data_IF_824346044627
#
_entry.id   IF_824346044627
#
_cell.length_a   1.000
_cell.length_b   1.000
_cell.length_c   1.000
_cell.angle_alpha   90.00
_cell.angle_beta   90.00
_cell.angle_gamma   90.00
#
_symmetry.space_group_name_H-M   'P 1'
#
loop_
_entity.id
_entity.type
_entity.pdbx_description
1 polymer ?
#
# COMPACT_ATOMS: atom_id res chain seq x y z
N UNK A 1 -9.48 63.24 -9.03
CA UNK A 1 -8.56 63.71 -8.41
C UNK A 1 -8.68 65.18 -7.71
N UNK A 2 -9.01 65.66 -6.49
CA UNK A 2 -9.18 66.82 -6.06
C UNK A 2 -8.16 67.51 -5.29
N UNK A 3 -8.09 68.95 -6.44
CA UNK A 3 -6.80 69.66 -6.04
C UNK A 3 -7.28 70.78 -5.24
N UNK A 4 -6.64 71.29 -4.69
CA UNK A 4 -7.11 72.75 -3.60
C UNK A 4 -7.71 73.71 -4.31
N UNK A 5 -8.66 74.24 -4.26
CA UNK A 5 -9.35 75.79 -4.70
C UNK A 5 -8.81 76.68 -4.91
N UNK A 6 -7.56 77.10 -3.56
CA UNK A 6 -6.81 78.34 -3.90
C UNK A 6 -5.88 78.13 -5.21
N UNK A 7 -5.19 76.79 -5.38
CA UNK A 7 -3.71 76.76 -6.29
C UNK A 7 -4.97 76.91 -7.67
N UNK A 8 -6.15 75.87 -8.17
CA UNK A 8 -7.07 76.01 -8.86
C UNK A 8 -7.14 77.55 -9.80
N UNK A 9 -7.30 78.45 -8.95
CA UNK A 9 -7.61 79.62 -9.14
C UNK A 9 -6.10 80.84 -9.98
N UNK A 10 -5.23 80.57 -8.76
CA UNK A 10 -3.80 80.81 -9.11
C UNK A 10 -3.39 80.44 -10.83
N UNK A 11 -3.86 78.96 -11.13
CA UNK A 11 -3.22 78.97 -12.37
C UNK A 11 -4.05 79.17 -13.60
N UNK A 12 -4.85 80.09 -13.77
CA UNK A 12 -5.36 81.12 -14.44
C UNK A 12 -6.78 79.89 -15.46
N UNK A 13 -7.30 78.91 -15.32
CA UNK A 13 -7.89 78.35 -15.50
C UNK A 13 -6.92 77.04 -16.37
N UNK A 14 -5.86 76.66 -16.03
CA UNK A 14 -5.23 75.97 -16.85
C UNK A 14 -5.11 74.58 -16.22
N UNK A 15 -5.42 74.33 -14.66
CA UNK A 15 -5.65 72.99 -13.74
C UNK A 15 -7.25 73.16 -13.14
N UNK A 16 -8.22 71.65 -13.55
CA UNK A 16 -9.01 71.94 -13.05
C UNK A 16 -9.60 71.24 -11.87
N UNK A 17 -10.09 72.15 -10.51
CA UNK A 17 -10.36 71.42 -8.99
C UNK A 17 -10.71 69.74 -9.43
N UNK A 18 -11.33 69.45 -10.00
CA UNK A 18 -11.83 67.75 -10.27
C UNK A 18 -11.73 67.81 -11.25
N UNK A 19 -10.82 66.29 -11.54
CA UNK A 19 -10.78 65.58 -12.54
C UNK A 19 -11.53 64.10 -12.17
N UNK A 20 -12.16 63.87 -13.16
CA UNK A 20 -11.86 62.25 -12.70
C UNK A 20 -11.78 61.45 -14.35
N UNK A 21 -11.01 60.45 -14.47
CA UNK A 21 -10.60 60.00 -15.42
C UNK A 21 -11.29 58.41 -15.36
N UNK A 22 -11.89 57.56 -16.16
CA UNK A 22 -11.96 56.25 -16.29
C UNK A 22 -11.13 55.54 -17.64
N UNK A 23 -11.14 54.77 -17.73
CA UNK A 23 -9.96 53.88 -18.59
C UNK A 23 -10.70 52.82 -18.81
N UNK A 24 -11.40 52.11 -20.04
CA UNK A 24 -11.74 50.73 -20.54
C UNK A 24 -10.88 50.30 -21.59
N UNK A 25 -9.89 49.05 -20.75
CA UNK A 25 -9.41 48.65 -22.23
C UNK A 25 -9.36 47.02 -22.25
N UNK A 26 -10.12 46.73 -23.24
CA UNK A 26 -10.17 45.37 -23.94
C UNK A 26 -8.65 44.70 -25.03
N UNK A 27 -8.56 43.86 -24.57
CA UNK A 27 -7.33 42.60 -24.61
C UNK A 27 -8.16 41.42 -26.11
N UNK A 28 -8.00 41.58 -27.26
CA UNK A 28 -8.41 40.11 -27.76
C UNK A 28 -7.50 39.64 -28.60
N UNK A 29 -7.23 38.60 -27.92
CA UNK A 29 -6.02 37.34 -29.28
C UNK A 29 -6.95 37.30 -30.67
N UNK A 30 -6.78 37.41 -32.10
CA UNK A 30 -6.69 36.67 -33.08
C UNK A 30 -6.23 35.82 -33.28
N UNK A 31 -4.94 35.80 -33.32
CA UNK A 31 -3.81 34.64 -33.90
C UNK A 31 -2.57 34.62 -32.94
N UNK A 32 -2.20 33.28 -32.55
CA UNK A 32 -0.60 32.86 -32.17
C UNK A 32 -0.48 31.42 -32.16
N UNK A 33 0.45 31.16 -33.05
CA UNK A 33 0.51 29.62 -32.93
C UNK A 33 0.99 29.37 -31.73
N UNK A 34 1.97 30.46 -30.98
CA UNK A 34 2.45 29.95 -29.67
C UNK A 34 1.12 29.15 -28.36
N UNK A 35 0.13 30.20 -28.90
CA UNK A 35 -1.27 30.12 -27.68
C UNK A 35 -1.48 29.03 -28.36
N UNK A 36 -2.36 28.52 -29.35
CA UNK A 36 -2.84 27.20 -30.18
C UNK A 36 -2.04 25.80 -29.58
N UNK A 37 -0.32 26.14 -29.74
CA UNK A 37 0.48 25.11 -29.49
C UNK A 37 0.08 24.83 -28.23
N UNK A 38 0.53 25.77 -26.97
CA UNK A 38 0.20 25.32 -25.51
C UNK A 38 -0.81 25.00 -25.06
N UNK A 39 -2.20 25.20 -25.89
CA UNK A 39 -3.33 24.39 -25.73
C UNK A 39 -3.38 23.10 -26.25
N UNK A 40 -2.58 22.97 -27.76
CA UNK A 40 -2.71 21.47 -27.57
C UNK A 40 -1.35 20.19 -26.40
N UNK A 41 -0.37 21.37 -26.08
CA UNK A 41 0.40 20.62 -24.95
C UNK A 41 -0.15 20.25 -23.41
N UNK A 42 -1.41 21.56 -23.30
CA UNK A 42 -1.64 21.40 -21.87
C UNK A 42 -3.08 20.08 -21.86
N UNK A 43 -3.55 20.18 -23.45
CA UNK A 43 -4.19 18.84 -23.70
C UNK A 43 -3.64 17.55 -23.16
N UNK A 44 -2.49 17.43 -24.25
CA UNK A 44 -1.66 16.38 -23.57
C UNK A 44 -1.46 15.92 -22.12
N UNK A 45 -0.85 16.63 -21.54
CA UNK A 45 -0.56 16.94 -20.05
C UNK A 45 -1.50 16.50 -19.38
N UNK A 46 -3.01 17.09 -19.77
CA UNK A 46 -4.22 16.88 -18.92
C UNK A 46 -4.64 14.99 -19.33
N UNK A 47 -4.50 14.61 -20.23
CA UNK A 47 -4.43 13.30 -20.68
C UNK A 47 -3.51 12.23 -19.74
N UNK A 48 -2.22 12.69 -19.75
CA UNK A 48 -1.47 12.31 -19.32
C UNK A 48 -1.41 11.70 -17.65
N UNK A 49 -2.25 13.21 -17.09
CA UNK A 49 -2.01 13.28 -15.33
C UNK A 49 -3.63 12.37 -15.11
N UNK A 50 -4.37 12.01 -16.15
CA UNK A 50 -5.57 10.89 -15.94
C UNK A 50 -4.89 9.94 -16.09
N UNK A 51 -3.95 9.14 -16.95
CA UNK A 51 -3.47 8.10 -16.74
C UNK A 51 -2.62 7.92 -16.01
N UNK A 52 -2.16 8.96 -15.05
CA UNK A 52 -1.18 8.84 -13.97
C UNK A 52 -2.39 8.82 -12.81
N UNK A 53 -3.06 9.32 -13.02
CA UNK A 53 -4.34 9.04 -11.66
C UNK A 53 -4.69 7.61 -11.51
N UNK A 54 -5.23 7.04 -13.00
CA UNK A 54 -5.69 5.87 -13.17
C UNK A 54 -4.28 4.50 -12.43
N UNK A 55 -3.74 4.76 -12.91
CA UNK A 55 -1.92 4.29 -12.69
C UNK A 55 -2.39 4.18 -10.93
N UNK A 56 -1.91 4.95 -9.97
CA UNK A 56 -1.90 5.76 -8.61
C UNK A 56 -3.46 4.92 -8.50
N UNK A 57 -4.53 4.77 -8.65
CA UNK A 57 -5.58 3.98 -7.96
C UNK A 57 -5.16 2.34 -8.37
N UNK A 58 -5.10 1.89 -9.46
CA UNK A 58 -4.01 0.23 -9.95
C UNK A 58 -3.39 -0.01 -8.94
N UNK A 59 -2.08 0.93 -8.60
CA UNK A 59 -1.01 0.68 -7.57
C UNK A 59 -1.21 0.63 -5.97
N UNK A 60 -2.36 1.51 -6.16
CA UNK A 60 -3.28 1.46 -4.81
C UNK A 60 -3.74 0.16 -4.11
N UNK A 61 -4.98 -0.21 -5.15
CA UNK A 61 -5.13 -1.59 -4.70
C UNK A 61 -4.79 -2.90 -5.07
N UNK A 62 -3.47 -2.66 -5.85
CA UNK A 62 -2.63 -4.03 -5.86
C UNK A 62 -2.00 -3.79 -4.44
N UNK A 63 -1.06 -2.93 -3.56
CA UNK A 63 -0.31 -2.66 -2.81
C UNK A 63 -1.40 -3.05 -1.34
N UNK A 64 -3.03 -2.72 -1.43
CA UNK A 64 -4.03 -3.20 -0.55
C UNK A 64 -4.03 -4.64 -0.34
N UNK A 65 -4.19 -5.52 -1.35
CA UNK A 65 -4.42 -6.82 -1.86
C UNK A 65 -3.53 -7.54 -1.41
N UNK A 66 -2.04 -6.85 -1.63
CA UNK A 66 -0.61 -7.65 -1.53
C UNK A 66 -0.43 -7.59 0.17
N UNK A 67 -0.59 -6.62 0.85
CA UNK A 67 -0.57 -5.92 2.27
C UNK A 67 -1.68 -7.46 3.20
N UNK A 68 -2.67 -7.11 2.27
CA UNK A 68 -3.97 -8.17 3.13
C UNK A 68 -3.75 -10.01 2.77
N UNK A 69 -3.16 -10.30 1.63
CA UNK A 69 -2.82 -11.84 1.89
C UNK A 69 -1.43 -12.15 2.38
N UNK A 70 -0.88 -11.28 2.23
CA UNK A 70 0.52 -10.94 3.35
C UNK A 70 0.37 -10.72 4.91
N UNK A 71 -0.45 -10.42 5.19
CA UNK A 71 -0.66 -10.78 7.02
C UNK A 71 -1.63 -11.83 7.05
N UNK A 72 -2.58 -12.58 6.12
CA UNK A 72 -2.93 -13.40 6.19
C UNK A 72 -2.03 -15.20 6.06
N UNK A 73 -0.89 -14.77 5.67
CA UNK A 73 0.15 -15.78 5.54
C UNK A 73 1.02 -15.62 6.58
N UNK A 74 1.56 -14.51 7.66
CA UNK A 74 1.74 -14.26 8.72
C UNK A 74 0.70 -14.43 9.99
N UNK A 75 -0.17 -14.13 9.67
CA UNK A 75 -1.46 -14.86 10.90
C UNK A 75 -1.23 -16.73 10.55
N UNK A 76 -1.63 -17.32 9.94
CA UNK A 76 -1.08 -18.55 9.47
C UNK A 76 0.26 -19.00 9.96
N UNK A 77 1.37 -18.45 9.89
CA UNK A 77 2.49 -19.01 10.26
C UNK A 77 2.59 -18.23 12.11
N UNK A 78 2.07 -17.38 12.11
CA UNK A 78 2.05 -17.08 13.75
C UNK A 78 0.90 -18.44 14.36
N UNK A 79 0.15 -19.04 13.71
CA UNK A 79 -0.74 -20.33 14.26
C UNK A 79 0.23 -21.42 13.84
N UNK A 80 1.00 -21.90 13.10
CA UNK A 80 2.11 -22.98 12.85
C UNK A 80 2.97 -22.56 14.23
N UNK A 81 3.65 -22.03 14.70
CA UNK A 81 4.52 -21.88 15.36
C UNK A 81 3.99 -21.81 16.46
N UNK A 82 2.70 -21.53 17.08
CA UNK A 82 1.88 -21.82 18.39
C UNK A 82 2.08 -23.35 18.96
N UNK A 83 1.21 -24.09 17.20
CA UNK A 83 1.04 -25.16 17.72
C UNK A 83 2.38 -26.30 17.61
N UNK A 84 3.57 -25.86 16.73
CA UNK A 84 5.39 -26.58 17.43
C UNK A 84 4.82 -26.23 18.58
N UNK A 85 4.91 -24.90 19.39
CA UNK A 85 5.57 -24.73 20.96
C UNK A 85 4.66 -25.73 21.66
N UNK A 86 3.35 -25.85 21.15
CA UNK A 86 2.14 -27.03 22.06
C UNK A 86 2.85 -28.41 21.91
N UNK A 87 3.08 -29.03 20.73
CA UNK A 87 4.09 -29.90 20.69
C UNK A 87 5.22 -29.88 21.20
N UNK A 88 6.05 -29.16 21.32
CA UNK A 88 7.59 -29.12 22.17
C UNK A 88 7.17 -29.07 23.49
N UNK A 89 6.35 -28.67 24.24
CA UNK A 89 5.92 -28.40 25.49
C UNK A 89 5.03 -29.81 25.96
N UNK A 90 4.73 -30.39 25.06
CA UNK A 90 4.16 -32.16 25.27
C UNK A 90 5.21 -32.88 25.41
N UNK A 91 6.49 -32.73 24.70
CA UNK A 91 7.31 -33.43 24.27
C UNK A 91 8.28 -33.48 25.54
N UNK A 92 8.52 -32.10 26.19
CA UNK A 92 9.29 -32.34 27.20
C UNK A 92 8.41 -32.58 28.48
N UNK A 93 7.24 -32.53 28.57
CA UNK A 93 6.40 -33.38 29.86
C UNK A 93 6.47 -34.53 29.58
N UNK A 94 6.36 -35.54 28.11
CA UNK A 94 6.63 -36.75 28.37
C UNK A 94 8.05 -37.33 28.74
N UNK A 95 8.96 -36.50 28.38
CA UNK A 95 10.74 -36.33 28.41
C UNK A 95 10.43 -36.60 29.66
N UNK A 96 10.32 -35.69 31.05
CA UNK A 96 10.44 -35.20 32.27
C UNK A 96 9.72 -36.25 32.88
N UNK A 97 8.83 -36.97 32.42
CA UNK A 97 7.74 -38.44 33.14
C UNK A 97 8.44 -39.52 32.99
N UNK A 98 9.33 -39.78 31.56
CA UNK A 98 10.47 -40.64 31.54
C UNK A 98 11.44 -40.76 31.96
N UNK A 99 11.80 -39.50 32.45
CA UNK A 99 13.08 -39.23 33.12
C UNK A 99 13.05 -39.90 34.23
N UNK A 100 11.69 -39.20 35.09
CA UNK A 100 11.22 -39.52 36.32
C UNK A 100 11.39 -41.07 36.98
N UNK A 101 10.89 -41.58 35.71
CA UNK A 101 10.37 -43.49 35.54
C UNK A 101 11.91 -43.82 35.31
N UNK A 102 13.10 -43.20 34.99
CA UNK A 102 14.62 -43.99 34.87
C UNK A 102 14.34 -44.31 33.56
N UNK A 103 13.33 -44.10 32.42
CA UNK A 103 13.31 -44.78 31.10
C UNK A 103 14.23 -44.06 30.21
N UNK A 104 14.25 -42.79 30.30
CA UNK A 104 15.37 -42.03 29.49
C UNK A 104 16.38 -41.18 30.46
N UNK A 105 17.57 -40.56 29.43
CA UNK A 105 18.33 -39.72 30.41
C UNK A 105 18.21 -38.24 30.41
N UNK A 106 18.72 -37.64 31.47
CA UNK A 106 18.76 -36.15 31.76
C UNK A 106 18.99 -35.25 30.15
N UNK A 107 19.80 -36.16 29.37
CA UNK A 107 19.89 -35.00 27.91
C UNK A 107 18.29 -34.87 27.45
N UNK A 108 17.36 -35.70 26.92
CA UNK A 108 16.23 -35.43 26.40
C UNK A 108 15.51 -34.61 26.94
N UNK A 109 15.39 -34.20 28.33
CA UNK A 109 14.62 -33.15 28.91
C UNK A 109 15.50 -31.84 28.72
N UNK A 110 17.01 -31.95 28.76
CA UNK A 110 17.55 -30.60 28.45
C UNK A 110 17.39 -30.32 27.36
N UNK A 111 17.33 -31.07 25.83
CA UNK A 111 16.93 -31.18 24.80
C UNK A 111 15.70 -30.28 24.60
N UNK A 112 14.45 -30.95 25.31
CA UNK A 112 13.59 -30.51 24.76
C UNK A 112 13.49 -29.02 25.51
N UNK A 113 14.13 -28.69 26.57
CA UNK A 113 13.91 -27.29 27.27
C UNK A 113 14.69 -26.33 26.07
N UNK A 114 15.62 -26.90 25.49
CA UNK A 114 16.18 -25.98 24.46
C UNK A 114 15.62 -26.06 23.19
N UNK A 115 15.29 -26.60 22.67
CA UNK A 115 13.60 -26.78 21.86
C UNK A 115 12.61 -25.89 22.00
N UNK A 116 11.83 -25.83 23.46
CA UNK A 116 11.22 -25.24 23.93
C UNK A 116 11.50 -23.71 23.83
N UNK A 117 12.19 -23.49 24.25
CA UNK A 117 13.32 -21.84 24.20
C UNK A 117 13.25 -21.42 22.74
N UNK A 118 13.79 -22.37 21.54
CA UNK A 118 13.68 -22.00 20.50
C UNK A 118 12.49 -21.56 19.50
N UNK A 119 11.48 -22.79 19.93
CA UNK A 119 9.91 -22.44 19.36
C UNK A 119 9.13 -21.27 20.08
N UNK A 120 9.45 -21.04 21.27
CA UNK A 120 9.11 -19.72 21.57
C UNK A 120 9.88 -18.64 21.25
N UNK A 121 10.49 -18.37 20.88
CA UNK A 121 11.53 -17.21 20.38
C UNK A 121 11.16 -17.00 18.83
N UNK A 122 10.42 -18.55 18.06
CA UNK A 122 9.72 -18.17 16.65
C UNK A 122 8.58 -17.89 16.80
N UNK A 123 7.50 -17.99 17.81
CA UNK A 123 6.17 -17.97 18.00
C UNK A 123 6.32 -16.34 18.31
N UNK A 124 6.93 -15.46 18.86
CA UNK A 124 7.36 -14.09 19.05
C UNK A 124 7.64 -13.48 18.22
N UNK A 125 8.55 -13.90 17.11
CA UNK A 125 8.81 -13.48 15.96
C UNK A 125 8.06 -13.52 14.56
N UNK A 126 7.07 -14.40 14.98
CA UNK A 126 5.90 -14.74 13.65
C UNK A 126 5.01 -14.24 14.41
N UNK A 127 4.52 -13.37 15.45
CA UNK A 127 3.60 -13.03 16.48
C UNK A 127 3.82 -11.17 16.12
N UNK A 128 5.22 -10.91 16.65
CA UNK A 128 5.40 -9.42 15.53
C UNK A 128 5.15 -9.15 14.30
N UNK A 129 5.62 -9.97 13.46
CA UNK A 129 5.67 -9.97 11.88
C UNK A 129 4.10 -9.60 11.54
N UNK A 130 3.30 -10.67 11.77
CA UNK A 130 2.17 -10.67 11.80
C UNK A 130 1.56 -8.73 12.64
N UNK A 131 1.92 -8.37 13.71
CA UNK A 131 1.46 -7.25 14.03
C UNK A 131 2.03 -6.00 13.25
N UNK A 132 3.19 -6.39 12.37
CA UNK A 132 3.73 -5.02 11.79
C UNK A 132 3.10 -5.51 10.44
N UNK A 133 2.37 -6.29 10.17
CA UNK A 133 1.48 -6.29 8.51
C UNK A 133 0.40 -5.64 8.96
N UNK A 134 -0.43 -5.72 10.29
CA UNK A 134 -1.70 -5.11 10.51
C UNK A 134 -1.09 -3.60 10.17
N UNK A 135 0.29 -3.35 11.18
CA UNK A 135 0.19 -1.89 11.00
C UNK A 135 0.30 -1.53 9.73
N UNK A 136 0.88 -1.84 9.12
CA UNK A 136 0.86 -1.38 7.26
C UNK A 136 0.03 -1.39 6.51
N UNK A 137 -0.77 -2.55 6.90
CA UNK A 137 -2.42 -2.12 6.60
C UNK A 137 -2.68 -0.63 6.68
N UNK A 138 -3.02 -0.93 8.11
CA UNK A 138 -3.32 1.04 9.03
C UNK A 138 -2.65 2.07 7.92
N UNK A 139 -1.53 2.06 7.92
CA UNK A 139 -0.94 3.35 7.11
C UNK A 139 -1.41 3.17 5.16
N UNK A 140 -1.52 2.31 4.64
CA UNK A 140 -2.18 2.27 3.43
C UNK A 140 -3.63 2.86 3.74
N UNK A 141 -4.18 1.78 4.52
CA UNK A 141 -5.86 2.74 4.37
C UNK A 141 -6.01 4.15 5.11
N UNK A 142 -4.81 4.80 5.47
CA UNK A 142 -4.87 6.12 6.11
C UNK A 142 -5.12 5.76 7.92
N UNK A 143 -5.76 4.99 7.91
CA UNK A 143 -6.05 5.01 9.66
C UNK A 143 -4.44 5.40 10.80
N UNK A 144 -5.47 5.56 11.70
CA UNK A 144 -4.03 5.20 13.30
C UNK A 144 -3.29 3.77 13.28
N UNK A 145 -1.93 3.88 13.21
CA UNK A 145 -1.13 2.77 13.09
C UNK A 145 -1.78 1.88 13.74
N UNK A 146 -2.22 2.13 15.15
CA UNK A 146 -2.59 1.60 16.63
C UNK A 146 -3.64 0.81 16.82
N UNK A 147 -4.77 0.99 15.65
CA UNK A 147 -6.17 0.90 15.24
C UNK A 147 -5.93 -0.43 15.35
N UNK A 148 -6.92 -1.45 15.90
CA UNK A 148 -7.23 -2.76 15.94
C UNK A 148 -7.69 -3.23 14.29
N UNK A 149 -7.51 -4.45 14.51
CA UNK A 149 -7.62 -4.94 12.32
C UNK A 149 -8.19 -6.30 13.08
N UNK A 150 -8.84 -6.44 12.83
CA UNK A 150 -9.27 -7.74 12.65
C UNK A 150 -9.63 -8.17 10.83
N UNK A 151 -8.46 -9.68 10.50
CA UNK A 151 -9.18 -9.84 9.46
C UNK A 151 -9.54 -10.98 9.32
N UNK A 152 -10.37 -11.22 8.47
CA UNK A 152 -11.40 -12.25 8.15
C UNK A 152 -10.45 -13.25 7.06
N UNK A 153 -10.50 -14.29 7.41
CA UNK A 153 -9.68 -15.58 6.54
C UNK A 153 -10.15 -15.47 5.07
N UNK A 154 -9.21 -15.65 3.98
CA UNK A 154 -9.81 -15.51 2.56
C UNK A 154 -9.88 -16.72 2.20
N UNK A 155 -11.12 -17.41 1.68
CA UNK A 155 -11.32 -18.76 1.09
C UNK A 155 -11.80 -18.03 -0.75
N UNK A 156 -10.56 -18.36 -1.38
CA UNK A 156 -10.59 -18.33 -2.98
C UNK A 156 -11.35 -18.70 -3.43
N UNK A 157 -12.25 -19.32 -3.40
CA UNK A 157 -13.61 -20.18 -3.52
C UNK A 157 -14.60 -19.40 -3.08
N UNK A 158 -14.69 -18.51 -2.49
CA UNK A 158 -15.96 -17.95 -1.72
C UNK A 158 -15.57 -16.21 -1.96
N UNK A 159 -17.03 -15.78 -1.80
CA UNK A 159 -17.10 -14.07 -1.32
C UNK A 159 -16.68 -13.76 -3.02
N UNK A 160 -16.15 -12.13 -2.90
CA UNK A 160 -15.46 -11.45 -3.93
C UNK A 160 -14.47 -12.11 -4.73
N UNK A 161 -14.20 -13.21 -4.37
CA UNK A 161 -12.67 -14.46 -5.03
C UNK A 161 -13.45 -15.27 -6.00
N UNK A 162 -14.96 -15.51 -6.15
CA UNK A 162 -15.38 -16.74 -7.16
C UNK A 162 -15.31 -16.19 -8.32
N UNK A 163 -15.37 -15.47 -8.92
CA UNK A 163 -15.87 -14.76 -10.03
C UNK A 163 -14.43 -14.39 -11.12
N UNK A 164 -13.41 -14.97 -9.82
CA UNK A 164 -12.23 -15.03 -10.77
C UNK A 164 -11.80 -16.55 -11.13
N UNK A 165 -12.71 -17.50 -11.04
CA UNK A 165 -12.05 -18.47 -11.18
C UNK A 165 -10.73 -19.22 -11.31
N UNK A 166 -10.28 -19.15 -9.63
CA UNK A 166 -9.16 -19.53 -9.23
C UNK A 166 -8.64 -20.54 -8.95
N UNK A 167 -9.97 -21.25 -8.94
CA UNK A 167 -9.84 -22.99 -9.05
C UNK A 167 -8.46 -23.51 -10.52
N UNK A 168 -8.62 -22.63 -11.69
CA UNK A 168 -8.15 -22.72 -13.32
C UNK A 168 -6.37 -22.67 -12.60
N UNK A 169 -6.39 -21.78 -11.64
CA UNK A 169 -5.20 -20.91 -11.50
C UNK A 169 -4.44 -21.78 -9.95
N UNK A 170 -5.25 -22.88 -9.02
CA UNK A 170 -5.07 -23.85 -8.37
C UNK A 170 -4.48 -25.20 -9.54
N UNK A 171 -5.07 -25.52 -10.11
CA UNK A 171 -4.59 -26.54 -11.32
C UNK A 171 -3.45 -26.50 -11.63
N UNK A 172 -3.39 -25.26 -11.86
CA UNK A 172 -2.06 -24.55 -12.88
C UNK A 172 -0.92 -24.78 -11.53
N UNK A 173 -1.44 -24.20 -10.51
CA UNK A 173 -0.05 -24.21 -9.03
C UNK A 173 0.64 -25.90 -8.68
N UNK A 174 -1.01 -26.69 -8.61
CA UNK A 174 -0.85 -27.99 -7.75
C UNK A 174 0.24 -29.04 -9.08
N UNK A 175 0.78 -28.69 -10.29
CA UNK A 175 1.50 -28.88 -11.50
C UNK A 175 2.68 -28.30 -10.99
N UNK A 176 3.92 -28.99 -10.19
CA UNK A 176 4.98 -28.39 -10.43
C UNK A 176 5.70 -28.10 -11.81
N UNK A 177 5.65 -28.85 -12.76
CA UNK A 177 6.10 -28.60 -13.88
C UNK A 177 5.05 -27.42 -14.76
N UNK A 178 3.86 -26.94 -14.84
CA UNK A 178 3.05 -26.01 -14.73
C UNK A 178 3.40 -24.99 -14.30
N UNK A 179 3.03 -24.83 -12.94
CA UNK A 179 4.01 -23.53 -11.78
C UNK A 179 4.94 -23.03 -12.52
N UNK A 180 6.46 -24.24 -12.79
CA UNK A 180 7.83 -23.61 -13.24
C UNK A 180 7.05 -22.51 -14.25
N UNK A 181 7.00 -22.97 -15.02
CA UNK A 181 6.28 -22.00 -16.47
C UNK A 181 5.76 -20.67 -15.83
N UNK A 182 4.60 -20.80 -15.41
CA UNK A 182 3.61 -19.94 -15.28
C UNK A 182 4.68 -19.25 -14.19
N UNK A 183 5.20 -19.29 -13.34
CA UNK A 183 6.24 -18.60 -12.48
C UNK A 183 7.55 -17.36 -13.81
N UNK A 184 7.83 -18.32 -14.81
CA UNK A 184 8.18 -17.39 -15.59
C UNK A 184 7.51 -17.13 -16.56
N UNK A 185 6.89 -16.79 -16.64
CA UNK A 185 5.74 -16.47 -17.65
C UNK A 185 5.34 -15.23 -16.78
N UNK A 186 4.93 -15.45 -15.58
CA UNK A 186 4.95 -13.81 -14.48
C UNK A 186 5.79 -13.05 -14.48
N UNK A 187 7.44 -13.92 -14.35
CA UNK A 187 8.15 -12.84 -14.01
C UNK A 187 8.82 -12.28 -15.51
N UNK A 188 8.47 -12.70 -16.92
CA UNK A 188 8.84 -11.89 -17.99
C UNK A 188 7.64 -10.92 -18.19
N UNK A 189 6.72 -11.10 -18.23
CA UNK A 189 5.26 -10.25 -18.43
C UNK A 189 6.01 -8.86 -17.20
N UNK A 190 6.22 -9.02 -15.88
CA UNK A 190 6.31 -7.99 -14.97
C UNK A 190 7.63 -7.05 -15.79
N UNK A 191 8.60 -7.73 -16.24
CA UNK A 191 9.61 -7.16 -16.95
C UNK A 191 9.31 -5.93 -18.43
N UNK A 192 8.46 -6.72 -19.44
CA UNK A 192 7.69 -6.35 -20.34
C UNK A 192 7.02 -4.98 -20.07
N UNK A 193 5.94 -5.21 -19.01
CA UNK A 193 5.76 -3.69 -17.93
C UNK A 193 5.91 -2.52 -17.61
N UNK A 194 7.15 -3.08 -17.26
CA UNK A 194 8.56 -1.89 -16.66
C UNK A 194 9.22 -1.19 -17.90
N UNK A 195 9.02 -1.42 -19.02
CA UNK A 195 9.77 -0.86 -19.83
C UNK A 195 8.89 -0.54 -20.98
N UNK A 196 7.75 0.13 -20.16
CA UNK A 196 6.48 0.76 -21.12
C UNK A 196 5.69 2.41 -20.04
#
# INVERSE_FOLDING_TARGET
MYIDPELAKVSNGLNPEFSTNGNIAAQQLLYSESAVANIAIQKELEKAQEEIYNTAELDALFNACNAYFSALILKTNAKIQNQNLQITKRNLELAEQNFDAGASGKSDVLRFRSQLAQNTQSLIQASNAFKQSLNTINQLLNNEISNPIDLEDAELSEGVFKEYNYQKLFTLLDDPKIQTKLIAFLVQEQKSMRQN
#
